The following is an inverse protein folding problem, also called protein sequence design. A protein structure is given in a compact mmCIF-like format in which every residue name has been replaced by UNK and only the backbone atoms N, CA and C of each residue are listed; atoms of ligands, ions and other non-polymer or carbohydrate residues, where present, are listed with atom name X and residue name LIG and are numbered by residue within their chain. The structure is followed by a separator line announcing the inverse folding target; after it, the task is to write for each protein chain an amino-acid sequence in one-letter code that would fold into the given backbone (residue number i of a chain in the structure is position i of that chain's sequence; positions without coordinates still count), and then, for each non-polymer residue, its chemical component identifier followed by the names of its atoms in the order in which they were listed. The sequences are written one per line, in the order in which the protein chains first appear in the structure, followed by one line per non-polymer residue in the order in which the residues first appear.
data_IF_355305131872
#
_entry.id   IF_355305131872
#
_cell.length_a   1.000
_cell.length_b   1.000
_cell.length_c   1.000
_cell.angle_alpha   90.00
_cell.angle_beta   90.00
_cell.angle_gamma   90.00
#
_symmetry.space_group_name_H-M   'P 1'
#
loop_
_entity.id
_entity.type
_entity.pdbx_description
1 polymer ?
#
# COMPACT_ATOMS: atom_id res chain seq x y z
N UNK A 1 15.86 -6.60 -18.29
CA UNK A 1 15.34 -6.79 -16.13
C UNK A 1 13.48 -6.30 -17.04
N UNK A 2 12.59 -7.50 -17.10
CA UNK A 2 11.49 -6.91 -16.35
C UNK A 2 10.41 -5.99 -15.90
N UNK A 3 9.73 -5.24 -16.14
CA UNK A 3 9.16 -4.21 -15.17
C UNK A 3 8.54 -5.13 -14.70
N UNK A 4 7.30 -4.03 -13.51
CA UNK A 4 6.45 -4.52 -12.68
C UNK A 4 5.52 -5.17 -13.40
N UNK A 5 4.70 -6.09 -13.25
CA UNK A 5 3.52 -6.80 -13.77
C UNK A 5 2.40 -5.88 -13.88
N UNK A 6 2.40 -5.48 -12.74
CA UNK A 6 1.37 -4.29 -11.85
C UNK A 6 2.16 -3.45 -11.44
N UNK A 7 1.49 -2.09 -11.77
CA UNK A 7 2.08 -0.98 -10.74
C UNK A 7 1.00 -0.19 -10.41
N UNK A 8 0.55 0.23 -9.11
CA UNK A 8 -0.46 0.43 -8.36
C UNK A 8 0.40 1.68 -7.78
N UNK A 9 -0.08 3.14 -8.13
CA UNK A 9 0.42 4.43 -7.43
C UNK A 9 -1.04 5.01 -7.28
N UNK A 10 -0.60 5.15 -5.54
CA UNK A 10 -1.71 5.92 -4.75
C UNK A 10 -1.25 7.07 -3.91
N UNK A 11 -1.79 8.52 -4.15
CA UNK A 11 -1.90 9.41 -3.33
C UNK A 11 -1.70 9.87 -2.03
N UNK A 12 -0.74 10.51 -1.75
CA UNK A 12 -1.46 11.27 -0.22
C UNK A 12 -2.47 11.60 -0.16
N UNK A 13 -2.67 11.89 1.07
CA UNK A 13 -3.95 12.85 1.21
C UNK A 13 -3.84 13.51 2.65
N UNK A 14 -4.62 14.55 2.50
CA UNK A 14 -4.74 15.57 4.42
C UNK A 14 -6.58 15.55 4.20
N UNK A 15 -6.54 15.75 5.74
CA UNK A 15 -8.01 15.50 6.16
C UNK A 15 -8.70 17.09 7.21
N UNK A 16 -9.59 16.91 6.72
CA UNK A 16 -10.43 18.18 8.02
C UNK A 16 -10.36 19.27 6.96
N UNK A 17 -9.38 19.71 6.21
CA UNK A 17 -9.49 20.86 5.55
C UNK A 17 -10.33 22.28 6.37
N UNK A 18 -9.94 22.83 7.88
CA UNK A 18 -10.31 23.49 8.84
C UNK A 18 -12.16 22.98 8.78
N UNK A 19 -13.22 23.29 8.49
CA UNK A 19 -13.97 23.09 9.52
C UNK A 19 -14.78 21.67 9.04
N UNK A 20 -14.09 21.31 7.76
CA UNK A 20 -14.60 20.06 7.31
C UNK A 20 -14.20 18.57 8.09
N UNK A 21 -13.99 17.92 9.39
CA UNK A 21 -13.80 17.22 10.20
C UNK A 21 -14.37 16.47 10.19
N UNK A 22 -14.21 15.15 9.58
CA UNK A 22 -14.30 13.99 9.64
C UNK A 22 -14.49 13.71 8.32
N UNK A 23 -14.91 14.99 7.72
CA UNK A 23 -16.07 14.59 6.33
C UNK A 23 -14.73 14.93 4.75
N UNK A 24 -14.11 15.89 5.11
CA UNK A 24 -13.44 16.72 3.93
C UNK A 24 -11.79 15.70 3.57
N UNK A 25 -11.59 15.32 2.77
CA UNK A 25 -9.96 14.87 2.38
C UNK A 25 -9.99 15.27 0.84
N UNK A 26 -8.43 15.64 1.04
CA UNK A 26 -7.59 16.41 -0.47
C UNK A 26 -6.73 14.71 -0.73
N UNK A 27 -6.90 14.57 -1.85
CA UNK A 27 -5.51 13.92 -2.76
C UNK A 27 -4.43 14.80 -3.26
N UNK A 28 -3.46 14.71 -2.36
CA UNK A 28 -2.05 15.24 -3.05
C UNK A 28 -0.86 14.57 -3.59
N UNK A 29 -0.49 15.55 -4.85
CA UNK A 29 0.56 14.97 -5.99
C UNK A 29 2.04 14.34 -5.15
N UNK A 30 1.94 13.62 -4.71
CA UNK A 30 2.66 13.07 -3.43
C UNK A 30 2.49 11.70 -3.42
N UNK A 31 3.11 10.26 -3.39
CA UNK A 31 2.40 9.25 -4.33
C UNK A 31 3.81 8.17 -3.42
N UNK A 32 2.81 6.88 -3.26
CA UNK A 32 3.85 5.61 -2.66
C UNK A 32 2.92 4.64 -4.32
N UNK A 33 4.06 3.91 -4.35
CA UNK A 33 4.02 3.09 -5.41
C UNK A 33 4.47 1.55 -4.96
N UNK A 34 3.68 0.59 -5.85
CA UNK A 34 3.22 -0.63 -4.90
C UNK A 34 3.40 -1.31 -6.60
N UNK A 35 4.44 -2.03 -6.64
CA UNK A 35 5.17 -2.26 -7.43
C UNK A 35 4.96 -4.25 -7.69
N UNK A 36 4.22 -4.98 -8.08
CA UNK A 36 3.95 -6.08 -8.23
C UNK A 36 4.55 -7.13 -9.45
N UNK A 37 5.09 -7.93 -9.28
CA UNK A 37 6.53 -8.58 -10.40
C UNK A 37 5.79 -10.05 -10.13
N UNK A 38 6.07 -11.41 -9.77
CA UNK A 38 5.78 -12.59 -10.02
C UNK A 38 4.58 -13.15 -8.89
N UNK A 39 4.00 -14.09 -9.27
CA UNK A 39 2.66 -14.45 -8.76
C UNK A 39 3.23 -15.55 -8.25
N UNK A 40 2.79 -16.32 -7.06
CA UNK A 40 3.49 -17.18 -6.08
C UNK A 40 1.69 -17.94 -5.61
N UNK A 41 2.36 -18.57 -5.17
CA UNK A 41 1.01 -19.59 -3.90
C UNK A 41 0.72 -18.79 -2.80
N UNK A 42 -0.38 -18.86 -2.78
CA UNK A 42 -1.84 -18.24 -2.03
C UNK A 42 -0.70 -17.96 -0.21
N UNK A 43 -0.87 -16.94 0.56
CA UNK A 43 0.17 -16.60 1.62
C UNK A 43 1.35 -16.37 1.34
N UNK A 44 2.26 -16.93 0.37
CA UNK A 44 4.07 -16.17 -0.09
C UNK A 44 3.87 -15.12 -0.36
N UNK A 45 4.05 -14.13 0.37
CA UNK A 45 4.82 -12.69 -0.13
C UNK A 45 6.32 -12.55 0.25
N UNK A 46 6.83 -11.81 -0.85
CA UNK A 46 7.87 -11.18 -0.81
C UNK A 46 7.83 -9.95 -0.44
N UNK A 47 8.41 -9.32 0.14
CA UNK A 47 8.53 -7.99 -0.21
C UNK A 47 9.53 -6.66 0.47
N UNK A 48 9.43 -5.90 -0.63
CA UNK A 48 10.92 -4.93 -0.62
C UNK A 48 10.59 -3.67 -0.50
N UNK A 49 11.00 -2.88 1.00
CA UNK A 49 10.35 -1.62 0.95
C UNK A 49 11.41 -0.60 0.76
N UNK A 50 11.50 0.25 0.07
CA UNK A 50 12.29 1.54 -0.19
C UNK A 50 11.46 3.00 -0.03
N UNK A 51 12.22 3.48 1.00
CA UNK A 51 12.35 5.23 1.15
C UNK A 51 11.53 5.14 2.59
N UNK A 52 10.10 5.62 3.17
CA UNK A 52 9.90 5.92 4.31
C UNK A 52 9.41 4.60 4.97
N UNK A 53 9.60 4.22 6.49
CA UNK A 53 9.47 2.99 6.85
C UNK A 53 9.95 1.61 6.92
N UNK A 54 11.24 1.89 5.62
CA UNK A 54 11.96 0.89 5.08
C UNK A 54 12.36 -0.45 6.16
N UNK A 55 13.11 -0.20 7.06
CA UNK A 55 13.33 -0.82 8.25
C UNK A 55 12.18 -1.66 9.20
N UNK A 56 11.18 -1.07 8.96
CA UNK A 56 9.62 -1.59 10.17
C UNK A 56 8.40 -2.12 9.14
N UNK A 57 8.62 -1.57 7.87
CA UNK A 57 7.61 -2.30 7.23
C UNK A 57 8.15 -3.28 5.99
N UNK A 58 9.20 -4.09 6.42
CA UNK A 58 9.55 -4.85 5.13
C UNK A 58 8.97 -6.87 5.69
N UNK A 59 8.36 -6.65 7.13
CA UNK A 59 7.80 -7.57 7.11
C UNK A 59 6.33 -8.11 6.52
N UNK A 60 6.01 -9.21 5.70
CA UNK A 60 4.53 -8.87 5.18
C UNK A 60 3.11 -9.51 5.91
N UNK A 61 3.70 -10.34 7.25
CA UNK A 61 2.72 -10.77 7.86
C UNK A 61 2.22 -9.57 8.64
N UNK A 62 2.93 -8.37 8.86
CA UNK A 62 2.63 -7.50 9.56
C UNK A 62 1.93 -6.25 8.71
N UNK A 63 2.76 -6.33 7.47
CA UNK A 63 2.11 -4.81 6.98
C UNK A 63 0.59 -4.95 6.12
N UNK A 64 0.27 -3.69 6.19
CA UNK A 64 -1.08 -2.94 6.36
C UNK A 64 -1.52 -3.41 4.14
N UNK A 65 -0.76 -3.48 3.55
CA UNK A 65 -1.20 -3.57 2.40
C UNK A 65 -1.17 -4.77 2.19
N UNK A 66 -0.85 -5.72 2.60
CA UNK A 66 -0.86 -7.93 2.54
C UNK A 66 -2.12 -7.63 2.93
N UNK A 67 -2.39 -7.25 4.39
CA UNK A 67 -3.37 -7.43 4.98
C UNK A 67 -4.79 -6.76 4.02
N UNK A 68 -4.52 -5.95 3.73
CA UNK A 68 -5.60 -4.72 3.26
C UNK A 68 -5.95 -6.28 1.73
N UNK A 69 -5.16 -6.57 0.97
CA UNK A 69 -5.21 -7.38 -0.23
C UNK A 69 -6.20 -8.85 0.05
N UNK A 70 -5.54 -8.94 1.30
CA UNK A 70 -6.20 -10.58 2.03
C UNK A 70 -7.78 -10.76 2.27
N UNK A 71 -7.42 -9.10 2.84
CA UNK A 71 -9.53 -8.61 3.60
C UNK A 71 -10.16 -8.62 1.84
N UNK A 72 -9.83 -8.34 1.08
CA UNK A 72 -10.22 -7.61 -0.71
C UNK A 72 -10.91 -9.59 -0.84
N UNK A 73 -9.81 -10.04 -1.08
CA UNK A 73 -9.52 -11.14 -1.64
C UNK A 73 -11.11 -12.08 -0.76
N UNK A 74 -10.80 -12.00 0.68
CA UNK A 74 -11.76 -12.90 1.39
C UNK A 74 -13.26 -12.17 1.26
N UNK A 75 -13.37 -11.04 1.55
CA UNK A 75 -14.58 -10.49 0.71
C UNK A 75 -15.05 -10.71 -0.06
N UNK A 76 -14.49 -10.72 -1.54
CA UNK A 76 -14.91 -11.11 -2.86
C UNK A 76 -15.04 -12.58 -2.95
N UNK A 77 -14.21 -13.23 -2.32
CA UNK A 77 -14.24 -14.76 -2.72
C UNK A 77 -13.58 -15.24 -3.81
N UNK A 78 -12.07 -14.95 -3.58
CA UNK A 78 -11.37 -15.09 -4.49
C UNK A 78 -10.12 -15.58 -3.67
N UNK A 79 -9.74 -16.40 -4.76
CA UNK A 79 -8.38 -17.12 -4.66
C UNK A 79 -7.44 -15.98 -4.39
N UNK A 80 -6.27 -16.16 -3.46
CA UNK A 80 -5.51 -15.35 -3.20
C UNK A 80 -4.04 -15.49 -2.80
N UNK A 81 -3.46 -15.06 -4.13
CA UNK A 81 -2.37 -15.54 -4.69
C UNK A 81 -1.01 -14.75 -4.09
N UNK A 82 -0.14 -15.55 -3.54
CA UNK A 82 0.84 -14.75 -3.29
C UNK A 82 1.75 -13.86 -4.44
N UNK A 83 2.41 -13.15 -3.90
CA UNK A 83 3.53 -12.41 -5.34
C UNK A 83 4.61 -11.80 -4.39
N UNK A 84 5.18 -10.97 -5.16
CA UNK A 84 6.74 -10.39 -4.64
C UNK A 84 6.05 -8.71 -4.97
N UNK A 85 6.39 -7.78 -4.04
CA UNK A 85 5.86 -6.27 -3.65
C UNK A 85 7.41 -5.52 -3.38
N UNK A 86 7.37 -4.36 -4.38
CA UNK A 86 8.01 -3.43 -3.94
C UNK A 86 7.68 -2.30 -3.54
N UNK A 87 7.24 -1.98 -2.41
CA UNK A 87 6.52 -0.58 -1.87
C UNK A 87 7.88 0.78 -2.09
N UNK A 88 7.36 1.58 -2.95
CA UNK A 88 7.92 2.83 -2.84
C UNK A 88 7.68 3.82 -2.46
N UNK A 89 8.40 3.96 -1.20
CA UNK A 89 7.32 4.89 -0.33
C UNK A 89 8.28 6.44 0.07
N UNK A 90 6.89 7.38 -0.61
CA UNK A 90 7.48 9.16 -0.68
C UNK A 90 6.76 9.54 0.43
N UNK A 91 5.42 9.15 0.97
CA UNK A 91 5.14 10.07 1.56
C UNK A 91 5.46 9.85 3.23
N UNK A 92 5.77 10.62 4.02
CA UNK A 92 5.72 10.61 5.68
C UNK A 92 5.32 9.83 6.02
N UNK A 93 5.91 8.82 7.19
CA UNK A 93 4.70 8.65 8.10
C UNK A 93 5.06 9.07 9.22
N UNK A 94 3.57 9.15 9.92
CA UNK A 94 2.59 9.99 11.15
C UNK A 94 2.80 11.49 11.03
N UNK A 95 3.10 12.01 10.09
CA UNK A 95 2.83 13.32 9.52
C UNK A 95 1.14 13.98 8.60
N UNK A 96 0.53 13.51 8.69
CA UNK A 96 -1.08 13.39 8.42
C UNK A 96 -0.95 13.93 6.97
N UNK A 97 -0.47 12.92 6.30
CA UNK A 97 -0.10 12.21 4.66
C UNK A 97 -1.07 11.35 4.65
N UNK A 98 -1.81 10.61 5.18
CA UNK A 98 -2.65 9.59 4.85
C UNK A 98 -1.39 8.14 4.41
N UNK A 99 -0.41 8.18 5.26
CA UNK A 99 0.53 6.99 4.44
C UNK A 99 -0.20 5.63 4.44
N UNK A 100 -0.58 5.40 5.94
CA UNK A 100 -1.34 4.20 6.31
C UNK A 100 -2.52 4.08 5.08
N UNK A 101 -3.19 5.08 4.90
CA UNK A 101 -4.65 5.06 4.21
C UNK A 101 -4.04 4.78 2.81
N UNK A 102 -2.71 4.81 2.07
CA UNK A 102 -2.37 4.30 0.70
C UNK A 102 -1.99 3.02 0.57
N UNK A 103 -1.49 2.35 1.93
CA UNK A 103 -1.21 1.10 1.69
C UNK A 103 -3.06 0.34 1.86
N UNK A 104 -4.03 0.69 2.59
CA UNK A 104 -5.28 0.34 2.15
C UNK A 104 -5.99 0.02 1.33
N UNK A 105 -6.08 1.34 0.52
CA UNK A 105 -6.44 1.49 -0.91
C UNK A 105 -5.31 1.28 -1.86
N UNK A 106 -4.29 0.61 -1.84
CA UNK A 106 -3.71 -0.24 -2.31
C UNK A 106 -3.63 -1.74 -2.27
N UNK A 107 -3.59 -2.22 -1.75
CA UNK A 107 -4.22 -3.29 -1.06
C UNK A 107 -5.74 -3.95 -1.46
#
# INVERSE_FOLDING_TARGET
MNGPSIRIRVPATTANLGSGFDTIGLALSLYNLYDVFDIDEPGAYRMEVIGEGSAELSDPESNLIIKSYERACEEWGLQCPGFSLRCLNAIPLCRGLGSSSTAVAGG
#
